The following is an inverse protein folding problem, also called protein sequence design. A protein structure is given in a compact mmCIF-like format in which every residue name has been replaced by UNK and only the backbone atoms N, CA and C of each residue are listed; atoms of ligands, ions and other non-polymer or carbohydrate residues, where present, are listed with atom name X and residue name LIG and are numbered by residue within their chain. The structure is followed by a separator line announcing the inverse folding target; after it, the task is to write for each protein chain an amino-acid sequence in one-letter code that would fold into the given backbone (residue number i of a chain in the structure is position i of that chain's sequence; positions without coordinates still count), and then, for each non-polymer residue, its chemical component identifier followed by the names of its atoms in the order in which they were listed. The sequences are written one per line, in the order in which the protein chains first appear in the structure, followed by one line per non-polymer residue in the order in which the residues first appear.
data_IF_839299696231
#
_entry.id   IF_839299696231
#
_cell.length_a   1.000
_cell.length_b   1.000
_cell.length_c   1.000
_cell.angle_alpha   90.00
_cell.angle_beta   90.00
_cell.angle_gamma   90.00
#
_symmetry.space_group_name_H-M   'P 1'
#
loop_
_entity.id
_entity.type
_entity.pdbx_description
1 polymer ?
#
# COMPACT_ATOMS: atom_id res chain seq x y z
N UNK A 1 -16.32 -30.42 -13.45
CA UNK A 1 -16.85 -29.10 -13.30
C UNK A 1 -16.95 -28.44 -13.88
N UNK A 2 -18.30 -27.82 -14.23
CA UNK A 2 -18.11 -26.89 -15.59
C UNK A 2 -17.89 -25.55 -15.13
N UNK A 3 -17.57 -24.12 -15.96
CA UNK A 3 -17.50 -22.86 -15.68
C UNK A 3 -18.30 -22.26 -15.54
N UNK A 4 -19.11 -21.85 -14.51
CA UNK A 4 -20.37 -20.33 -14.50
C UNK A 4 -19.88 -19.28 -14.85
N UNK A 5 -20.35 -19.04 -16.46
CA UNK A 5 -20.08 -18.00 -17.50
C UNK A 5 -21.70 -17.61 -17.45
N UNK A 6 -21.62 -16.35 -17.22
CA UNK A 6 -23.19 -15.83 -17.67
C UNK A 6 -24.13 -15.05 -16.43
N UNK A 7 -23.13 -14.15 -16.15
CA UNK A 7 -24.65 -13.32 -15.39
C UNK A 7 -23.87 -11.94 -15.64
N UNK A 8 -24.03 -11.12 -16.70
CA UNK A 8 -23.49 -9.38 -16.45
C UNK A 8 -24.66 -9.01 -18.24
N UNK A 9 -25.97 -8.96 -18.08
CA UNK A 9 -26.10 -8.19 -19.60
C UNK A 9 -25.99 -7.17 -19.58
N UNK A 10 -25.94 -6.66 -20.92
CA UNK A 10 -25.29 -5.59 -21.54
C UNK A 10 -26.76 -4.70 -21.43
N UNK A 11 -26.71 -3.66 -20.37
CA UNK A 11 -27.92 -2.51 -20.17
C UNK A 11 -26.84 -1.09 -20.97
N UNK A 12 -28.01 -1.54 -22.31
CA UNK A 12 -27.66 0.09 -23.22
C UNK A 12 -28.84 0.87 -22.24
N UNK A 13 -28.20 2.12 -22.25
CA UNK A 13 -28.81 3.84 -21.81
C UNK A 13 -29.58 3.93 -22.85
N UNK A 14 -30.81 4.19 -23.19
CA UNK A 14 -31.77 4.67 -23.88
C UNK A 14 -32.54 5.71 -23.17
N UNK A 15 -33.05 6.76 -23.74
CA UNK A 15 -33.88 7.17 -23.09
C UNK A 15 -35.41 7.46 -23.07
N UNK A 16 -35.61 7.64 -21.99
CA UNK A 16 -37.33 8.79 -22.14
C UNK A 16 -38.22 7.83 -22.37
N UNK A 17 -39.35 7.37 -21.28
CA UNK A 17 -40.51 8.28 -21.18
C UNK A 17 -41.26 7.59 -19.78
N UNK A 18 -42.19 8.57 -18.98
CA UNK A 18 -43.09 8.09 -18.01
C UNK A 18 -43.82 6.93 -17.67
N UNK A 19 -43.48 6.18 -16.83
CA UNK A 19 -44.28 5.14 -15.74
C UNK A 19 -44.27 5.42 -14.67
N UNK A 20 -45.60 5.02 -14.81
CA UNK A 20 -45.94 5.21 -12.52
C UNK A 20 -45.53 4.14 -11.81
N UNK A 21 -45.04 4.37 -10.45
CA UNK A 21 -44.48 3.86 -9.60
C UNK A 21 -45.59 2.85 -8.57
N UNK A 22 -45.28 1.67 -9.37
CA UNK A 22 -45.83 0.66 -8.05
C UNK A 22 -45.12 0.11 -7.22
N UNK A 23 -45.10 0.11 -6.16
CA UNK A 23 -44.01 0.11 -4.87
C UNK A 23 -43.97 -1.62 -4.45
N UNK A 24 -42.34 -1.82 -4.98
CA UNK A 24 -42.34 -3.21 -4.52
C UNK A 24 -40.84 -3.06 -3.92
N UNK A 25 -41.10 -3.40 -2.19
CA UNK A 25 -39.84 -3.25 -1.63
C UNK A 25 -38.64 -4.10 -1.55
N UNK A 26 -38.03 -4.12 -2.85
CA UNK A 26 -37.06 -5.16 -2.73
C UNK A 26 -35.86 -4.62 -1.36
N UNK A 27 -35.56 -5.87 -0.94
CA UNK A 27 -34.98 -6.33 0.50
C UNK A 27 -33.24 -5.93 -0.08
N UNK A 28 -32.75 -4.54 0.05
CA UNK A 28 -31.40 -4.23 -0.53
C UNK A 28 -30.16 -5.27 0.00
N UNK A 29 -29.66 -6.18 -0.84
CA UNK A 29 -28.30 -6.85 -0.41
C UNK A 29 -27.45 -5.84 0.06
N UNK A 30 -27.04 -6.13 1.42
CA UNK A 30 -26.38 -5.64 2.37
C UNK A 30 -24.54 -5.64 1.88
N UNK A 31 -24.04 -5.60 0.72
CA UNK A 31 -22.69 -5.70 0.50
C UNK A 31 -21.62 -4.99 1.55
N UNK A 32 -20.59 -5.53 2.41
CA UNK A 32 -20.14 -4.88 3.03
C UNK A 32 -19.19 -3.72 2.51
N UNK A 33 -18.89 -2.42 3.18
CA UNK A 33 -18.14 -1.53 2.16
C UNK A 33 -16.58 -2.26 1.74
N UNK A 34 -15.88 -2.97 2.48
CA UNK A 34 -14.58 -3.50 2.89
C UNK A 34 -14.97 -4.77 0.93
N UNK A 35 -15.84 -4.87 0.53
CA UNK A 35 -15.67 -5.27 -1.02
C UNK A 35 -16.42 -4.88 -2.01
N UNK A 36 -16.62 -3.20 -2.09
CA UNK A 36 -16.45 -2.42 -3.05
C UNK A 36 -15.59 -2.13 -3.28
N UNK A 37 -15.40 -1.92 -4.67
CA UNK A 37 -14.46 -0.78 -5.36
C UNK A 37 -13.79 0.37 -4.62
N UNK A 38 -12.17 0.88 -4.77
CA UNK A 38 -11.78 2.35 -3.95
C UNK A 38 -12.70 3.23 -4.58
N UNK A 39 -12.67 3.52 -5.81
CA UNK A 39 -13.64 4.81 -6.20
C UNK A 39 -14.94 4.56 -5.62
N UNK A 40 -16.03 3.55 -5.59
CA UNK A 40 -16.72 3.44 -4.99
C UNK A 40 -17.09 3.63 -3.43
N UNK A 41 -15.82 3.35 -2.59
CA UNK A 41 -15.87 3.71 -0.74
C UNK A 41 -15.51 4.95 -0.99
N UNK A 42 -14.70 5.88 -1.91
CA UNK A 42 -14.47 7.34 -1.74
C UNK A 42 -15.86 8.16 -2.12
N UNK A 43 -16.54 7.73 -2.74
CA UNK A 43 -17.79 8.47 -3.45
C UNK A 43 -18.77 8.38 -2.33
N UNK A 44 -18.86 7.14 -1.60
CA UNK A 44 -19.06 6.82 -0.62
C UNK A 44 -19.22 7.79 0.85
N UNK A 45 -17.96 7.86 0.77
CA UNK A 45 -17.93 8.45 2.54
C UNK A 45 -17.87 10.00 1.48
N UNK A 46 -17.82 10.45 0.46
CA UNK A 46 -18.09 12.00 0.09
C UNK A 46 -19.03 12.35 0.58
N UNK A 47 -20.61 11.28 -0.32
CA UNK A 47 -21.70 11.53 -0.21
C UNK A 47 -21.96 11.74 1.39
N UNK A 48 -21.22 11.33 2.64
CA UNK A 48 -21.59 10.91 3.86
C UNK A 48 -20.79 12.45 4.60
N UNK A 49 -19.75 13.15 3.79
CA UNK A 49 -18.94 14.07 4.14
C UNK A 49 -19.83 15.56 4.07
N UNK A 50 -20.41 15.13 2.95
CA UNK A 50 -21.05 16.39 2.11
C UNK A 50 -21.74 17.00 3.22
N UNK A 51 -21.94 18.53 3.76
CA UNK A 51 -22.94 19.16 4.66
C UNK A 51 -24.01 19.11 4.54
N UNK A 52 -24.95 18.65 5.22
CA UNK A 52 -26.34 19.02 4.46
C UNK A 52 -26.45 20.29 4.94
N UNK A 53 -26.53 20.96 3.91
CA UNK A 53 -27.34 22.61 4.05
C UNK A 53 -29.08 22.57 4.22
N UNK A 54 -29.09 22.40 5.81
CA UNK A 54 -29.83 22.90 6.28
C UNK A 54 -30.66 24.21 5.99
N UNK A 55 -31.78 24.00 5.46
CA UNK A 55 -32.20 25.12 5.15
C UNK A 55 -33.53 25.86 6.29
N UNK A 56 -33.01 26.77 6.64
CA UNK A 56 -33.06 27.22 8.32
C UNK A 56 -34.71 28.71 7.38
N UNK A 57 -35.61 28.35 6.91
CA UNK A 57 -37.09 29.43 7.85
C UNK A 57 -36.42 29.36 8.76
N UNK A 58 -36.79 30.91 9.10
CA UNK A 58 -36.77 31.66 10.81
C UNK A 58 -38.26 31.92 10.68
N UNK A 59 -39.33 31.37 11.11
CA UNK A 59 -40.70 31.87 11.54
C UNK A 59 -40.41 32.63 13.57
N UNK A 60 -40.64 33.76 13.16
CA UNK A 60 -40.23 33.85 14.60
C UNK A 60 -41.39 34.41 15.25
N UNK A 61 -41.58 33.67 17.07
CA UNK A 61 -42.58 34.15 18.02
C UNK A 61 -41.75 34.25 19.02
N UNK A 62 -42.26 35.68 19.28
CA UNK A 62 -41.91 36.50 20.38
C UNK A 62 -43.03 35.95 21.80
N UNK A 63 -42.36 35.72 22.77
CA UNK A 63 -43.17 35.80 24.46
C UNK A 63 -42.12 35.61 25.62
N UNK A 64 -42.29 37.14 26.07
CA UNK A 64 -41.77 37.44 27.56
C UNK A 64 -42.97 37.18 28.22
N UNK A 65 -42.36 36.69 29.99
CA UNK A 65 -41.77 36.76 31.11
C UNK A 65 -42.08 35.86 31.84
N UNK A 66 -41.12 35.79 33.34
CA UNK A 66 -41.54 35.27 34.23
C UNK A 66 -40.17 35.75 35.60
N UNK A 67 -40.59 35.86 36.15
CA UNK A 67 -39.22 36.66 37.32
C UNK A 67 -39.48 35.27 38.36
N UNK A 68 -38.47 34.72 39.14
CA UNK A 68 -38.32 34.80 40.74
C UNK A 68 -37.49 34.39 41.32
N UNK A 69 -37.49 34.78 42.34
CA UNK A 69 -36.21 35.29 43.62
C UNK A 69 -35.39 34.71 44.70
N UNK A 70 -34.43 34.87 45.03
CA UNK A 70 -34.08 33.93 46.27
C UNK A 70 -33.85 32.53 47.03
N UNK A 71 -32.52 31.94 47.37
CA UNK A 71 -32.33 32.84 48.99
C UNK A 71 -31.43 31.73 49.31
N UNK A 72 -30.08 32.43 49.88
CA UNK A 72 -28.67 31.79 50.65
C UNK A 72 -28.98 30.06 51.53
N UNK A 73 -27.91 29.85 51.80
CA UNK A 73 -27.28 29.20 53.00
C UNK A 73 -26.21 28.51 52.54
N UNK A 74 -24.97 29.04 53.38
CA UNK A 74 -23.97 28.72 54.26
C UNK A 74 -24.36 28.44 55.95
N UNK A 75 -23.61 27.56 56.58
CA UNK A 75 -22.15 27.49 56.97
C UNK A 75 -21.06 26.57 57.15
N UNK A 76 -19.74 27.14 56.91
CA UNK A 76 -19.11 27.51 58.11
C UNK A 76 -18.52 26.06 58.86
N UNK A 77 -17.21 26.01 59.69
CA UNK A 77 -16.12 26.62 59.66
C UNK A 77 -14.79 25.32 60.11
N UNK A 78 -14.11 25.23 59.93
CA UNK A 78 -12.69 24.63 60.91
C UNK A 78 -11.60 24.33 60.20
N UNK A 79 -10.94 25.89 60.27
CA UNK A 79 -9.12 26.14 60.29
C UNK A 79 -8.57 25.42 61.00
N UNK A 80 -7.40 24.76 60.66
CA UNK A 80 -5.74 24.52 61.08
C UNK A 80 -5.01 24.68 60.37
N UNK A 81 -4.43 25.58 60.13
CA UNK A 81 -2.62 25.39 60.43
C UNK A 81 -1.96 24.58 59.84
N UNK A 82 -0.99 24.69 58.36
CA UNK A 82 0.14 24.15 58.27
C UNK A 82 0.93 24.66 56.68
N UNK A 83 1.87 25.76 57.10
CA UNK A 83 2.87 25.66 56.15
C UNK A 83 2.82 25.98 54.22
N UNK A 84 3.03 27.09 54.31
CA UNK A 84 3.03 27.61 52.93
C UNK A 84 4.27 26.85 52.14
N UNK A 85 3.94 26.09 50.60
CA UNK A 85 5.37 26.13 50.05
C UNK A 85 4.80 27.35 49.01
N UNK A 86 5.82 28.70 48.69
CA UNK A 86 6.84 29.14 47.73
C UNK A 86 5.28 29.02 46.69
N UNK A 87 5.02 29.90 46.01
CA UNK A 87 4.42 30.26 44.64
C UNK A 87 5.46 30.37 43.50
N UNK A 88 6.12 28.76 43.11
CA UNK A 88 6.80 28.93 42.17
C UNK A 88 6.47 29.73 40.49
N UNK A 89 6.81 30.59 40.64
CA UNK A 89 6.07 30.89 38.98
C UNK A 89 6.47 30.19 38.26
N UNK A 90 5.56 29.65 37.70
CA UNK A 90 5.83 28.93 36.42
C UNK A 90 5.67 30.22 35.30
N UNK A 91 7.15 30.00 35.29
CA UNK A 91 7.24 30.43 33.88
C UNK A 91 6.82 29.46 32.83
N UNK A 92 5.93 30.38 31.99
CA UNK A 92 5.22 29.76 30.72
C UNK A 92 6.37 29.95 30.05
N UNK A 93 7.28 29.33 29.70
CA UNK A 93 7.91 29.07 28.57
C UNK A 93 6.83 29.08 27.16
N UNK A 94 6.66 29.80 26.48
CA UNK A 94 6.09 29.88 25.33
C UNK A 94 6.86 28.71 24.29
N UNK A 95 6.79 27.63 24.32
CA UNK A 95 7.30 26.62 23.31
C UNK A 95 7.15 27.42 21.73
N UNK A 96 8.20 28.16 21.60
CA UNK A 96 8.70 29.22 20.69
C UNK A 96 8.04 28.64 19.05
N UNK A 97 6.47 29.75 18.94
CA UNK A 97 5.88 29.30 17.11
C UNK A 97 7.09 28.75 16.49
N UNK A 98 8.21 29.88 16.29
CA UNK A 98 9.41 29.59 15.45
C UNK A 98 9.57 28.17 15.44
N UNK A 99 10.10 27.42 16.72
CA UNK A 99 9.98 26.15 15.96
C UNK A 99 9.15 24.98 15.34
N UNK A 100 8.24 25.43 15.18
CA UNK A 100 7.09 24.54 14.39
C UNK A 100 6.98 25.17 13.33
N UNK A 101 7.39 26.45 12.99
CA UNK A 101 7.96 27.11 11.30
C UNK A 101 8.87 26.47 10.63
N UNK A 102 9.75 26.32 11.11
CA UNK A 102 11.21 26.09 10.91
C UNK A 102 11.50 24.42 11.23
N UNK A 103 10.60 23.46 11.75
CA UNK A 103 10.80 21.98 11.28
C UNK A 103 10.56 21.54 10.35
N UNK A 104 11.88 21.57 8.87
CA UNK A 104 11.30 21.31 7.84
C UNK A 104 10.79 20.17 7.90
N UNK A 105 9.35 19.93 7.17
CA UNK A 105 8.83 18.78 7.13
C UNK A 105 9.30 17.67 6.56
N UNK A 106 9.76 16.43 7.37
CA UNK A 106 9.97 15.36 6.87
C UNK A 106 8.81 14.32 7.02
N UNK A 107 9.23 13.30 5.66
CA UNK A 107 8.12 11.99 4.98
C UNK A 107 9.04 10.74 6.17
N UNK A 108 8.83 9.94 6.36
CA UNK A 108 8.97 8.50 6.56
C UNK A 108 8.92 7.88 5.25
N UNK A 109 10.34 6.96 5.04
CA UNK A 109 10.50 5.90 4.53
C UNK A 109 10.04 4.84 5.12
N UNK A 110 9.21 4.02 4.29
CA UNK A 110 9.30 2.79 4.81
C UNK A 110 9.12 1.08 4.12
N UNK A 111 9.76 0.67 4.28
CA UNK A 111 9.21 -0.98 4.11
C UNK A 111 8.11 -1.35 4.40
N UNK A 112 7.49 -2.25 3.52
CA UNK A 112 6.32 -2.54 3.48
C UNK A 112 6.31 -4.26 3.07
N UNK A 113 5.11 -4.93 3.61
CA UNK A 113 5.22 -6.47 3.01
C UNK A 113 4.13 -6.79 3.10
N UNK A 114 3.83 -7.24 1.82
CA UNK A 114 2.03 -7.87 1.39
C UNK A 114 2.11 -8.95 1.68
N UNK A 115 1.13 -9.94 1.86
CA UNK A 115 0.72 -11.09 2.20
C UNK A 115 0.97 -11.95 0.76
N UNK A 116 0.82 -13.07 0.56
CA UNK A 116 0.79 -13.49 -0.10
C UNK A 116 -0.61 -14.75 -0.54
N UNK A 117 -1.02 -15.36 -2.03
CA UNK A 117 -2.11 -16.10 -1.37
C UNK A 117 -1.74 -17.37 -0.89
N UNK A 118 -0.61 -17.91 -0.90
CA UNK A 118 -0.08 -19.08 -0.15
C UNK A 118 0.65 -18.65 1.32
N UNK A 119 0.86 -17.64 1.51
CA UNK A 119 2.26 -16.88 2.78
C UNK A 119 1.70 -16.02 3.20
N UNK A 120 1.94 -16.23 4.50
CA UNK A 120 1.21 -14.82 5.73
C UNK A 120 2.48 -14.73 6.77
N UNK A 121 1.99 -14.22 7.82
CA UNK A 121 2.77 -14.23 9.03
C UNK A 121 3.79 -15.52 9.74
N UNK A 122 4.29 -14.95 9.61
CA UNK A 122 5.84 -15.91 9.68
C UNK A 122 6.33 -16.42 8.32
N UNK A 123 6.15 -15.89 7.45
CA UNK A 123 6.90 -15.99 6.48
C UNK A 123 7.29 -15.02 5.69
N UNK A 124 7.69 -13.76 6.57
CA UNK A 124 7.87 -12.08 5.80
C UNK A 124 9.36 -12.42 5.08
N UNK A 125 10.29 -13.38 5.19
CA UNK A 125 11.20 -13.75 3.98
C UNK A 125 10.58 -13.71 2.84
N UNK A 126 9.64 -14.24 2.47
CA UNK A 126 9.43 -14.58 1.15
C UNK A 126 8.13 -14.07 0.86
N UNK A 127 7.56 -12.76 1.38
CA UNK A 127 6.64 -11.68 1.24
C UNK A 127 7.17 -10.94 -0.03
N UNK A 128 5.99 -10.52 -0.36
CA UNK A 128 5.79 -9.07 -1.77
C UNK A 128 6.50 -8.05 -0.97
N UNK A 129 7.98 -7.32 -0.91
CA UNK A 129 8.27 -6.47 -0.13
C UNK A 129 7.86 -4.95 -0.63
N UNK A 130 7.73 -3.94 -0.59
CA UNK A 130 7.52 -2.66 -1.36
C UNK A 130 8.24 -1.23 -0.44
N UNK A 131 8.74 -0.71 -1.20
CA UNK A 131 9.49 0.52 -0.59
C UNK A 131 8.45 1.43 -0.56
N UNK A 132 7.87 2.75 1.09
CA UNK A 132 7.15 3.13 -0.13
C UNK A 132 7.58 4.96 1.08
N UNK A 133 7.21 6.23 0.59
CA UNK A 133 7.22 7.48 1.09
C UNK A 133 6.06 7.61 1.45
N UNK A 134 5.93 7.75 3.41
CA UNK A 134 4.43 8.35 3.46
C UNK A 134 4.48 9.54 3.85
N UNK A 135 3.61 10.17 2.40
CA UNK A 135 3.31 11.71 2.10
C UNK A 135 1.74 12.22 3.03
N UNK A 136 0.99 11.40 3.30
CA UNK A 136 -0.15 11.45 3.94
C UNK A 136 -0.35 10.47 5.20
N UNK A 137 -0.27 11.18 6.73
CA UNK A 137 -0.27 10.09 7.25
C UNK A 137 -1.43 9.08 8.02
N UNK A 138 -2.45 9.91 7.16
CA UNK A 138 -4.11 9.34 7.30
C UNK A 138 -4.68 8.59 6.93
N UNK A 139 -4.01 8.43 5.52
CA UNK A 139 -4.12 6.92 4.34
C UNK A 139 -3.08 6.48 4.76
N UNK A 140 -1.63 6.70 5.06
CA UNK A 140 -0.58 5.50 5.36
C UNK A 140 0.51 5.38 3.67
N UNK A 141 -0.25 7.20 3.26
CA UNK A 141 -0.01 6.89 1.20
C UNK A 141 1.38 7.84 0.99
N UNK A 142 1.61 7.35 -0.40
CA UNK A 142 2.66 7.86 -0.77
C UNK A 142 2.94 7.80 -2.42
N UNK A 143 4.47 8.00 -2.19
CA UNK A 143 4.95 7.45 -3.38
C UNK A 143 5.73 5.91 -3.72
N UNK A 144 5.00 5.16 -3.86
CA UNK A 144 6.00 3.07 -4.26
C UNK A 144 6.62 3.09 -4.56
N UNK A 145 7.56 2.21 -5.01
CA UNK A 145 8.15 1.58 -5.39
C UNK A 145 8.20 0.11 -4.95
N UNK A 146 7.96 -0.26 -6.14
CA UNK A 146 7.38 -2.14 -6.16
C UNK A 146 8.18 -2.71 -7.29
N UNK A 147 8.71 -4.27 -7.58
CA UNK A 147 8.59 -4.67 -8.17
C UNK A 147 8.26 -5.89 -8.52
N UNK A 148 7.61 -6.83 -9.63
CA UNK A 148 6.80 -8.30 -9.70
C UNK A 148 7.14 -8.59 -11.01
N UNK A 149 7.61 -10.15 -10.38
CA UNK A 149 7.84 -11.19 -11.46
C UNK A 149 6.53 -11.71 -12.42
N UNK A 150 6.52 -11.56 -13.41
CA UNK A 150 5.47 -12.14 -14.18
C UNK A 150 5.89 -13.27 -14.92
N UNK A 151 5.82 -14.89 -14.41
CA UNK A 151 6.38 -15.82 -14.79
C UNK A 151 5.12 -16.01 -16.26
N UNK A 152 5.84 -15.97 -17.81
CA UNK A 152 5.37 -16.02 -18.55
C UNK A 152 5.59 -17.93 -19.18
N UNK A 153 4.56 -18.74 -18.70
CA UNK A 153 4.61 -19.79 -19.22
C UNK A 153 5.11 -19.67 -21.42
N UNK A 154 6.07 -20.36 -21.29
CA UNK A 154 6.52 -20.22 -22.85
C UNK A 154 5.55 -20.92 -23.69
N UNK A 155 4.63 -20.59 -24.47
CA UNK A 155 3.58 -21.34 -25.26
C UNK A 155 3.99 -22.45 -26.13
N UNK A 156 3.93 -23.52 -24.84
CA UNK A 156 5.23 -24.88 -26.06
C UNK A 156 4.70 -24.02 -27.53
N UNK A 157 5.51 -24.28 -28.47
CA UNK A 157 4.65 -24.40 -29.64
C UNK A 157 3.86 -25.04 -30.14
N UNK A 158 2.82 -24.54 -30.66
CA UNK A 158 1.61 -25.17 -31.15
C UNK A 158 2.03 -25.98 -32.24
N UNK A 159 2.64 -27.16 -32.26
CA UNK A 159 2.91 -28.06 -32.87
C UNK A 159 2.34 -27.72 -34.36
N UNK A 160 2.79 -27.33 -35.81
CA UNK A 160 1.18 -26.91 -36.83
C UNK A 160 0.69 -28.27 -37.00
N UNK A 161 -0.86 -28.17 -36.66
CA UNK A 161 -1.57 -28.88 -37.26
C UNK A 161 -1.44 -29.15 -38.45
N UNK A 162 -0.70 -30.36 -39.04
CA UNK A 162 -0.88 -31.07 -40.08
C UNK A 162 -2.27 -31.50 -40.65
N UNK A 163 -2.78 -30.34 -41.05
CA UNK A 163 -4.10 -30.54 -41.12
C UNK A 163 -4.61 -30.10 -42.55
N UNK A 164 -4.22 -30.78 -44.25
CA UNK A 164 -5.18 -30.38 -45.14
C UNK A 164 -4.99 -29.31 -45.65
N UNK A 165 -3.74 -29.61 -47.01
CA UNK A 165 -3.99 -28.83 -48.15
C UNK A 165 -5.62 -28.70 -49.02
N UNK A 166 -6.44 -27.64 -48.77
CA UNK A 166 -7.40 -27.23 -49.34
C UNK A 166 -6.80 -25.51 -50.01
N UNK A 167 -6.91 -25.54 -51.19
CA UNK A 167 -6.78 -24.69 -52.25
C UNK A 167 -8.05 -24.11 -51.68
N UNK A 168 -8.25 -22.39 -51.32
CA UNK A 168 -9.23 -21.55 -51.11
C UNK A 168 -8.97 -20.08 -51.25
N UNK A 169 -8.33 -19.24 -52.13
CA UNK A 169 -9.03 -18.11 -52.56
C UNK A 169 -8.92 -16.85 -51.11
N UNK A 170 -7.80 -16.04 -51.62
CA UNK A 170 -7.68 -14.78 -50.77
C UNK A 170 -8.89 -13.76 -50.92
N UNK A 171 -9.29 -13.25 -49.77
CA UNK A 171 -9.53 -11.40 -49.85
C UNK A 171 -9.14 -10.51 -48.39
N UNK A 172 -8.88 -9.78 -48.73
CA UNK A 172 -8.02 -8.55 -48.06
C UNK A 172 -9.16 -8.45 -46.87
N UNK A 173 -8.93 -8.14 -45.60
CA UNK A 173 -9.14 -5.90 -45.37
C UNK A 173 -8.23 -6.14 -43.50
N UNK A 174 -7.67 -4.93 -43.33
CA UNK A 174 -6.88 -4.72 -42.22
C UNK A 174 -7.35 -4.89 -41.29
N UNK A 175 -6.70 -4.63 -39.72
CA UNK A 175 -7.27 -3.90 -38.46
C UNK A 175 -5.93 -3.38 -37.68
N UNK A 176 -5.99 -2.48 -36.64
CA UNK A 176 -4.80 -1.27 -36.17
C UNK A 176 -4.11 -2.10 -35.21
N UNK A 177 -3.03 -1.57 -35.24
CA UNK A 177 -2.53 -1.00 -33.98
C UNK A 177 -2.85 -1.27 -32.40
N UNK A 178 -1.79 -1.50 -31.90
CA UNK A 178 -2.13 -1.66 -30.16
C UNK A 178 -0.46 -0.98 -30.37
N UNK A 179 -0.56 -0.20 -29.55
CA UNK A 179 1.30 0.04 -28.98
C UNK A 179 0.96 0.48 -27.54
N UNK A 180 1.43 -0.75 -27.01
CA UNK A 180 1.55 -0.83 -25.54
C UNK A 180 3.13 -1.26 -25.28
N UNK A 181 4.00 -0.29 -24.69
CA UNK A 181 5.59 -0.50 -24.74
C UNK A 181 5.98 -0.81 -23.56
N UNK A 182 5.89 -2.53 -24.11
CA UNK A 182 6.69 -3.57 -23.16
C UNK A 182 8.05 -3.32 -22.82
N UNK A 183 8.57 -2.44 -22.01
CA UNK A 183 10.11 -2.87 -22.03
C UNK A 183 11.02 -4.47 -21.68
N UNK A 184 10.98 -5.09 -22.64
CA UNK A 184 11.25 -6.62 -22.53
C UNK A 184 12.98 -6.34 -22.62
N UNK A 185 13.40 -6.61 -21.32
CA UNK A 185 14.89 -6.91 -21.27
C UNK A 185 14.86 -8.31 -21.23
N UNK A 186 15.93 -8.70 -21.75
CA UNK A 186 16.28 -10.29 -21.98
C UNK A 186 16.75 -10.79 -21.25
N UNK A 187 16.06 -12.05 -19.88
CA UNK A 187 16.40 -12.89 -19.21
C UNK A 187 17.47 -13.29 -19.57
N UNK A 188 19.05 -13.90 -19.39
CA UNK A 188 20.13 -14.78 -19.92
C UNK A 188 20.09 -15.63 -18.70
N UNK A 189 19.18 -16.93 -19.03
CA UNK A 189 19.46 -18.17 -18.05
C UNK A 189 21.28 -18.40 -17.99
N UNK A 190 21.77 -18.52 -17.06
CA UNK A 190 23.17 -19.09 -16.87
C UNK A 190 23.17 -20.68 -16.57
N UNK A 191 23.57 -21.28 -17.68
CA UNK A 191 23.43 -22.64 -17.85
C UNK A 191 24.27 -23.62 -17.01
N UNK A 192 24.38 -23.62 -15.34
CA UNK A 192 25.70 -23.83 -14.62
C UNK A 192 25.44 -25.45 -15.42
N UNK A 193 26.68 -26.10 -15.96
CA UNK A 193 26.81 -26.74 -16.67
C UNK A 193 28.20 -27.56 -15.54
N UNK A 194 27.55 -28.61 -14.35
CA UNK A 194 28.79 -29.64 -14.39
C UNK A 194 28.39 -30.94 -13.55
N UNK A 195 28.49 -32.33 -14.07
CA UNK A 195 28.40 -33.02 -13.36
C UNK A 195 27.89 -34.47 -13.72
N UNK A 196 28.06 -35.80 -13.94
CA UNK A 196 27.51 -36.60 -14.55
C UNK A 196 27.28 -37.80 -12.80
N UNK A 197 26.18 -38.22 -13.27
CA UNK A 197 25.34 -39.17 -12.86
C UNK A 197 23.54 -39.26 -12.94
N UNK A 198 23.48 -39.55 -13.66
CA UNK A 198 22.14 -41.15 -13.73
C UNK A 198 21.67 -41.13 -12.14
N UNK A 199 20.23 -40.36 -12.68
CA UNK A 199 18.56 -40.44 -11.83
C UNK A 199 17.72 -40.22 -13.06
N UNK A 200 17.22 -40.32 -14.05
CA UNK A 200 16.46 -40.26 -15.01
C UNK A 200 15.11 -39.81 -14.48
N UNK A 201 14.39 -38.45 -13.50
CA UNK A 201 13.36 -37.93 -13.66
C UNK A 201 13.59 -36.44 -14.88
N UNK A 202 12.78 -36.99 -16.16
CA UNK A 202 12.83 -36.10 -16.99
C UNK A 202 11.77 -35.12 -16.72
N UNK A 203 11.81 -34.30 -15.34
CA UNK A 203 11.48 -33.11 -15.46
C UNK A 203 12.32 -32.12 -16.89
N UNK A 204 11.92 -32.17 -17.54
CA UNK A 204 12.45 -30.86 -18.85
C UNK A 204 12.26 -29.36 -17.88
N UNK A 205 13.37 -28.97 -17.37
CA UNK A 205 13.26 -27.73 -17.10
C UNK A 205 12.97 -26.70 -18.18
N UNK A 206 11.57 -26.43 -18.20
CA UNK A 206 10.55 -25.28 -18.59
C UNK A 206 11.71 -24.04 -18.31
N UNK A 207 11.84 -23.59 -19.12
CA UNK A 207 12.51 -22.12 -19.07
C UNK A 207 11.91 -21.47 -18.98
N UNK A 208 11.21 -21.21 -18.02
CA UNK A 208 10.41 -19.85 -17.49
C UNK A 208 10.63 -18.70 -17.70
N UNK A 209 10.77 -17.88 -18.66
CA UNK A 209 11.01 -16.72 -18.96
C UNK A 209 10.04 -15.43 -17.91
N UNK A 210 10.91 -15.05 -17.45
CA UNK A 210 10.83 -14.10 -15.98
C UNK A 210 10.74 -12.79 -16.19
N UNK A 211 9.83 -12.11 -16.96
CA UNK A 211 9.96 -10.55 -17.35
C UNK A 211 9.84 -9.70 -15.76
N UNK A 212 9.79 -8.94 -15.54
CA UNK A 212 10.00 -7.94 -14.27
C UNK A 212 9.61 -6.49 -14.61
N UNK A 213 8.84 -6.19 -13.69
CA UNK A 213 7.63 -4.67 -13.94
C UNK A 213 7.77 -4.18 -13.04
N UNK A 214 7.80 -2.83 -12.94
CA UNK A 214 8.09 -2.10 -12.21
C UNK A 214 6.76 -1.25 -12.05
N UNK A 215 6.19 -1.27 -10.76
CA UNK A 215 5.28 0.42 -10.67
C UNK A 215 5.97 1.02 -9.15
N UNK A 216 5.86 2.34 -10.28
CA UNK A 216 6.05 3.50 -9.57
C UNK A 216 5.12 4.65 -9.64
N UNK A 217 4.42 4.26 -8.67
CA UNK A 217 2.88 5.12 -8.31
C UNK A 217 2.64 5.29 -6.87
N UNK A 218 1.39 6.55 -7.02
CA UNK A 218 1.33 6.70 -5.28
C UNK A 218 0.24 5.76 -4.85
N UNK A 219 0.65 4.99 -3.82
CA UNK A 219 -0.53 3.47 -3.50
C UNK A 219 -0.73 4.41 -1.76
N UNK A 220 -1.32 3.41 -1.42
CA UNK A 220 -1.85 3.25 0.30
C UNK A 220 -1.26 2.33 0.82
N UNK A 221 -0.89 1.92 1.61
CA UNK A 221 -0.69 0.72 2.60
C UNK A 221 -2.28 0.41 2.96
N UNK A 222 -3.36 0.75 2.69
CA UNK A 222 -4.71 0.28 2.94
C UNK A 222 -5.02 -0.28 1.14
N UNK A 223 -4.24 0.24 0.45
CA UNK A 223 -4.98 -0.84 -1.07
C UNK A 223 -4.39 -2.10 -1.19
N UNK A 224 -5.14 -2.52 -1.04
CA UNK A 224 -4.72 -3.87 -1.91
C UNK A 224 -4.33 -3.90 -3.49
N UNK A 225 -2.11 -4.19 -2.90
CA UNK A 225 -1.52 -4.44 -4.10
C UNK A 225 -2.01 -5.07 -5.11
N UNK A 226 -1.51 -4.25 -6.05
CA UNK A 226 -2.38 -4.19 -7.50
C UNK A 226 -2.22 -5.38 -8.77
N UNK A 227 -1.40 -5.85 -7.77
CA UNK A 227 -1.15 -7.60 -8.71
C UNK A 227 -1.47 -8.54 -7.78
N UNK A 228 -1.63 -8.42 -6.84
CA UNK A 228 -2.38 -9.86 -6.35
C UNK A 228 -3.59 -10.29 -5.19
N UNK A 229 -4.11 -9.02 -4.81
CA UNK A 229 -5.24 -9.15 -4.17
C UNK A 229 -5.02 -9.24 -2.82
N UNK A 230 -3.49 -9.12 -2.18
CA UNK A 230 -2.94 -9.38 -1.16
C UNK A 230 -3.38 -8.00 -0.43
N UNK A 231 -3.19 -8.23 1.24
CA UNK A 231 -3.34 -7.14 2.07
C UNK A 231 -1.62 -6.80 2.98
N UNK A 232 -2.00 -6.09 2.75
CA UNK A 232 -0.66 -5.54 3.39
C UNK A 232 -0.46 -5.73 5.22
N UNK A 233 0.37 -6.84 5.37
CA UNK A 233 1.04 -6.91 6.79
C UNK A 233 1.68 -6.01 7.34
N UNK A 234 2.13 -4.78 7.04
CA UNK A 234 1.90 -3.60 8.03
C UNK A 234 3.55 -3.44 7.37
N UNK A 235 4.46 -2.07 8.21
CA UNK A 235 5.67 -1.86 7.64
C UNK A 235 6.45 -1.64 8.61
N UNK A 236 7.82 -0.75 8.27
CA UNK A 236 9.18 -0.83 9.13
C UNK A 236 9.22 0.98 8.66
N UNK A 237 9.27 2.18 9.69
CA UNK A 237 10.38 3.19 9.22
C UNK A 237 11.90 2.56 9.08
N UNK A 238 12.46 2.74 7.68
CA UNK A 238 13.65 2.76 7.32
C UNK A 238 14.47 3.73 7.47
N UNK A 239 14.07 5.14 7.13
CA UNK A 239 14.31 6.25 7.05
C UNK A 239 13.46 7.65 7.13
N UNK A 240 13.95 8.63 6.66
CA UNK A 240 12.93 9.73 6.83
C UNK A 240 13.90 10.80 5.60
N UNK A 241 12.94 11.72 4.81
CA UNK A 241 13.26 12.37 3.65
C UNK A 241 12.58 13.99 4.22
N UNK A 242 13.41 14.85 4.06
CA UNK A 242 12.77 16.38 3.60
C UNK A 242 12.10 16.60 2.54
N UNK A 243 10.79 17.38 2.73
CA UNK A 243 9.74 17.20 1.69
C UNK A 243 9.76 17.97 0.80
N UNK A 244 11.28 18.99 0.86
CA UNK A 244 11.60 19.65 -0.25
C UNK A 244 12.99 18.53 -1.11
N UNK A 245 12.95 17.44 -0.88
CA UNK A 245 13.88 16.87 -1.31
C UNK A 245 13.20 15.32 -2.28
N UNK A 246 12.28 15.29 -1.87
CA UNK A 246 10.87 14.08 -2.13
C UNK A 246 10.47 13.88 -3.60
N UNK A 247 10.86 15.00 -4.41
CA UNK A 247 10.17 14.75 -5.82
C UNK A 247 11.86 14.58 -6.45
N UNK A 248 13.38 14.96 -6.02
CA UNK A 248 14.34 14.44 -6.69
C UNK A 248 14.76 12.82 -6.22
N UNK A 249 14.21 12.88 -4.91
CA UNK A 249 14.56 11.58 -4.53
C UNK A 249 13.53 9.84 -5.64
N UNK A 250 12.28 10.58 -5.35
CA UNK A 250 11.53 9.85 -6.26
C UNK A 250 11.87 9.82 -8.16
N UNK A 251 12.37 10.67 -8.58
CA UNK A 251 13.02 10.75 -9.90
C UNK A 251 14.50 10.46 -10.24
N UNK A 252 15.20 9.95 -8.89
CA UNK A 252 16.39 9.29 -8.35
C UNK A 252 16.05 8.13 -8.46
N UNK A 253 14.91 7.37 -7.73
CA UNK A 253 14.90 6.34 -7.70
C UNK A 253 13.83 5.64 -8.71
N UNK A 254 13.29 6.07 -9.65
CA UNK A 254 12.16 5.65 -10.81
C UNK A 254 13.37 5.58 -12.11
N UNK A 255 14.59 5.95 -11.93
CA UNK A 255 16.08 6.28 -12.54
C UNK A 255 16.51 4.64 -12.85
N UNK A 256 16.19 3.82 -11.51
CA UNK A 256 16.90 2.58 -11.20
C UNK A 256 16.34 1.12 -11.47
N UNK A 257 15.95 1.07 -12.59
CA UNK A 257 14.99 -0.01 -12.73
C UNK A 257 15.42 -1.57 -11.69
N UNK A 258 14.68 -2.93 -11.27
CA UNK A 258 14.84 -3.63 -11.17
C UNK A 258 15.75 -4.47 -12.23
N UNK A 259 16.92 -5.21 -12.32
CA UNK A 259 17.82 -5.65 -12.96
C UNK A 259 18.23 -7.07 -11.96
N UNK A 260 17.63 -7.79 -12.59
CA UNK A 260 17.64 -9.52 -11.78
C UNK A 260 19.39 -9.62 -11.58
N UNK A 261 19.97 -9.71 -10.61
CA UNK A 261 21.56 -9.93 -10.84
C UNK A 261 21.71 -11.53 -10.21
N UNK A 262 21.25 -12.07 -9.98
CA UNK A 262 20.79 -13.20 -9.40
C UNK A 262 19.91 -14.28 -9.41
N UNK A 263 19.94 -15.84 -10.00
CA UNK A 263 18.81 -16.77 -9.76
C UNK A 263 18.21 -16.75 -8.57
N UNK A 264 17.03 -16.66 -8.28
CA UNK A 264 16.24 -16.75 -7.44
C UNK A 264 15.98 -15.04 -7.26
N UNK A 265 16.21 -13.68 -7.86
CA UNK A 265 16.33 -12.55 -7.28
C UNK A 265 14.88 -11.97 -7.13
N UNK A 266 13.92 -11.40 -6.10
CA UNK A 266 12.60 -11.27 -5.69
C UNK A 266 12.70 -9.72 -5.40
N UNK A 267 11.55 -9.40 -5.07
CA UNK A 267 11.09 -8.07 -4.92
C UNK A 267 11.96 -7.20 -3.76
N UNK A 268 12.01 -8.54 -2.77
CA UNK A 268 12.39 -7.85 -1.60
C UNK A 268 13.94 -7.60 -1.93
N UNK A 269 14.27 -8.50 -2.48
CA UNK A 269 15.89 -7.93 -3.51
C UNK A 269 16.14 -6.38 -4.26
N UNK A 270 15.48 -6.29 -4.81
CA UNK A 270 14.93 -5.05 -4.81
C UNK A 270 14.89 -3.99 -4.06
N UNK A 271 13.95 -4.12 -3.28
CA UNK A 271 13.93 -3.39 -1.84
C UNK A 271 15.65 -2.82 -1.01
N UNK A 272 16.06 -4.11 -1.27
CA UNK A 272 17.40 -3.90 -0.72
C UNK A 272 18.21 -3.43 -1.56
N UNK A 273 18.11 -3.58 -2.58
CA UNK A 273 19.22 -2.62 -3.70
C UNK A 273 18.51 -0.89 -3.84
N UNK A 274 17.44 -0.93 -3.67
CA UNK A 274 16.69 1.04 -3.22
C UNK A 274 17.44 1.24 -2.01
N UNK A 275 17.28 0.10 -0.78
CA UNK A 275 18.11 0.89 0.40
C UNK A 275 19.34 1.24 0.85
N UNK A 276 20.31 0.76 -0.33
CA UNK A 276 21.85 0.95 -1.00
C UNK A 276 21.95 1.93 -1.33
N UNK A 277 21.04 2.33 -2.01
CA UNK A 277 21.04 3.83 -2.99
C UNK A 277 20.62 4.45 -2.26
N UNK A 278 19.86 4.68 -0.96
CA UNK A 278 19.20 5.68 0.04
C UNK A 278 20.54 6.07 0.78
N UNK A 279 21.94 5.22 0.93
CA UNK A 279 23.08 5.11 1.89
C UNK A 279 23.78 6.70 1.78
N UNK A 280 24.73 6.43 0.81
CA UNK A 280 24.73 8.23 0.41
C UNK A 280 24.49 9.36 0.46
N UNK A 281 23.00 9.40 0.73
CA UNK A 281 21.87 10.56 1.35
C UNK A 281 21.69 10.77 2.71
N UNK A 282 22.61 9.61 3.23
CA UNK A 282 22.07 9.60 4.82
C UNK A 282 20.24 9.61 5.35
N UNK A 283 19.90 9.22 4.40
CA UNK A 283 18.18 8.69 4.66
C UNK A 283 17.70 7.52 5.31
N UNK A 284 18.65 7.19 5.54
CA UNK A 284 18.85 5.67 6.38
C UNK A 284 18.85 6.28 8.15
N UNK A 285 17.70 5.27 8.75
CA UNK A 285 17.67 5.00 10.37
C UNK A 285 19.13 4.89 10.77
N UNK A 286 19.75 5.70 11.80
CA UNK A 286 21.37 5.25 12.29
C UNK A 286 21.48 3.97 12.55
N UNK A 287 21.04 3.28 12.65
CA UNK A 287 21.55 1.55 13.04
C UNK A 287 21.95 0.93 11.48
N UNK A 288 20.35 1.56 10.57
CA UNK A 288 21.07 0.73 9.11
C UNK A 288 22.14 1.84 8.05
N UNK A 289 21.73 3.41 8.81
CA UNK A 289 22.73 3.96 8.07
C UNK A 289 24.98 3.65 8.71
N UNK A 290 24.72 3.36 9.85
CA UNK A 290 26.19 3.25 10.63
C UNK A 290 26.19 1.63 10.44
N UNK A 291 25.89 0.53 10.05
CA UNK A 291 26.28 -0.74 9.81
C UNK A 291 27.56 -0.86 9.33
N UNK A 292 28.34 -1.86 10.36
CA UNK A 292 29.45 -2.40 9.93
C UNK A 292 29.89 -3.08 8.55
N UNK A 293 31.27 -3.32 8.20
CA UNK A 293 30.82 -4.16 7.15
C UNK A 293 31.29 -5.49 7.87
N UNK A 294 30.37 -6.85 7.19
CA UNK A 294 30.52 -8.07 7.60
C UNK A 294 32.27 -8.67 7.66
N UNK A 295 31.96 -9.07 8.16
CA UNK A 295 34.23 -9.73 7.79
C UNK A 295 34.64 -10.59 7.26
N UNK A 296 33.41 -11.17 6.55
CA UNK A 296 33.98 -11.93 5.46
C UNK A 296 33.54 -11.79 3.78
N UNK A 297 33.29 -9.96 3.50
CA UNK A 297 33.38 -9.83 2.14
C UNK A 297 33.18 -8.42 1.61
N UNK A 298 33.51 -6.99 2.85
CA UNK A 298 33.94 -5.71 2.26
C UNK A 298 32.85 -4.57 2.09
N UNK A 299 32.06 -5.43 1.70
CA UNK A 299 30.51 -4.64 1.34
C UNK A 299 29.85 -4.18 2.60
N UNK A 300 29.35 -3.52 3.12
CA UNK A 300 28.32 -2.87 3.84
C UNK A 300 27.08 -3.14 3.51
N UNK A 301 25.65 -4.03 3.53
CA UNK A 301 24.75 -4.41 3.03
C UNK A 301 23.89 -4.08 4.49
N UNK A 302 22.70 -3.68 3.70
CA UNK A 302 21.40 -3.71 4.57
C UNK A 302 20.97 -4.70 3.88
N UNK A 303 21.11 -6.15 5.45
CA UNK A 303 20.27 -7.39 5.23
C UNK A 303 19.18 -7.92 5.59
N UNK A 304 18.44 -8.75 4.94
CA UNK A 304 17.00 -9.07 5.24
C UNK A 304 17.25 -8.97 7.03
N UNK A 305 17.74 -9.40 7.40
CA UNK A 305 18.14 -10.19 9.15
C UNK A 305 17.82 -8.99 10.01
N UNK A 306 18.32 -7.76 9.57
CA UNK A 306 18.39 -6.57 10.17
C UNK A 306 16.69 -5.94 10.23
N UNK A 307 15.78 -6.42 9.11
CA UNK A 307 14.86 -5.88 8.78
C UNK A 307 13.51 -6.99 9.50
N UNK A 308 14.02 -8.32 9.41
CA UNK A 308 13.11 -8.88 9.65
C UNK A 308 12.24 -8.91 11.55
N UNK A 309 13.67 -9.16 12.35
CA UNK A 309 12.18 -9.45 13.44
C UNK A 309 11.26 -8.05 14.04
N UNK A 310 11.85 -6.60 13.31
CA UNK A 310 10.46 -5.89 13.29
C UNK A 310 9.41 -6.35 12.26
N UNK A 311 9.84 -6.20 11.23
CA UNK A 311 8.65 -7.22 10.09
C UNK A 311 7.63 -7.91 10.19
N UNK A 312 8.44 -8.61 11.34
CA UNK A 312 7.95 -10.10 12.48
C UNK A 312 6.37 -9.58 13.07
N UNK A 313 6.98 -8.76 13.81
CA UNK A 313 5.87 -8.29 14.72
C UNK A 313 4.75 -6.67 14.69
N UNK A 314 5.21 -5.75 13.31
CA UNK A 314 4.52 -5.24 13.10
C UNK A 314 3.46 -6.15 12.05
N UNK A 315 3.79 -7.31 10.70
CA UNK A 315 3.20 -9.00 10.75
C UNK A 315 2.37 -9.24 11.85
N UNK A 316 2.40 -9.86 12.68
CA UNK A 316 1.74 -10.19 13.90
C UNK A 316 0.69 -9.28 14.32
N UNK A 317 1.04 -8.15 14.29
CA UNK A 317 -0.54 -7.06 15.19
C UNK A 317 -1.19 -6.70 13.62
N UNK A 318 -0.77 -6.51 12.36
CA UNK A 318 -1.77 -6.10 11.57
C UNK A 318 -2.22 -7.59 11.59
N UNK A 319 -1.73 -8.80 11.72
CA UNK A 319 -2.77 -10.24 11.46
C UNK A 319 -4.18 -10.06 12.40
N UNK A 320 -3.55 -10.03 13.79
CA UNK A 320 -4.44 -10.09 14.69
C UNK A 320 -5.63 -8.75 14.61
N UNK A 321 -4.73 -7.50 13.83
CA UNK A 321 -6.44 -6.55 13.34
C UNK A 321 -6.97 -6.89 12.01
N UNK A 322 -6.30 -7.97 11.41
CA UNK A 322 -7.56 -8.45 10.28
C UNK A 322 -8.44 -9.28 10.67
N UNK A 323 -7.93 -9.86 11.91
CA UNK A 323 -8.79 -11.60 12.39
C UNK A 323 -9.46 -10.54 13.65
N UNK A 324 -9.78 -9.71 14.22
CA UNK A 324 -11.33 -8.34 14.45
C UNK A 324 -11.53 -7.67 13.56
N UNK A 325 -11.62 -7.61 12.23
CA UNK A 325 -12.37 -7.45 11.31
C UNK A 325 -11.88 -5.59 11.39
N UNK A 326 -10.78 -6.08 11.48
CA UNK A 326 -10.60 -3.85 11.74
C UNK A 326 -9.22 -3.48 11.21
N UNK A 327 -9.06 -4.05 9.75
CA UNK A 327 -8.15 -3.90 8.82
C UNK A 327 -7.51 -2.67 9.18
N UNK A 328 -5.97 -2.72 9.92
CA UNK A 328 -5.34 -1.35 10.28
C UNK A 328 -3.41 -2.01 10.00
N UNK A 329 -2.98 -1.37 8.61
CA UNK A 329 -1.59 -1.82 8.39
C UNK A 329 -1.31 -1.30 9.61
N UNK A 330 -0.19 -2.24 10.57
CA UNK A 330 0.56 -1.15 11.55
C UNK A 330 2.14 -0.85 11.04
N UNK A 331 2.79 0.53 11.27
CA UNK A 331 3.46 0.95 10.92
C UNK A 331 4.33 1.58 12.14
N UNK A 332 5.89 0.96 12.68
CA UNK A 332 6.73 0.61 13.18
C UNK A 332 7.74 2.31 12.97
N UNK A 333 7.08 3.39 13.70
CA UNK A 333 8.19 4.32 13.60
C UNK A 333 9.78 4.88 14.28
N UNK A 334 10.10 5.10 14.14
CA UNK A 334 11.72 5.56 14.57
C UNK A 334 11.83 6.66 14.76
#
# INVERSE_FOLDING_TARGET
MPPLRGWLGSVKADGSRDISVGSTVQKGVNVPLFLLPLDLRVKIEELHSAPRRASISRVWHNHYPYQCSHSSSLPQIIDLYASAPLCRARRRTMPSLFTRLTSATTYPIVVAQYKNEFRGVGHEASLHWVLIVITDKTTLSGPSFQAYAQTTRARKPRRPRLSDSSVGTASSTGSRRSTSASVTMGTHTLQTRDGPLNVTSANADVETDVQWYTRHALASLFDVCATVRTLCLGGVQVGSIKAADLQKLVEYLRSHPPVPSMPGWCSRDYVLELLELLRPFKLLRPDLQNMTPSTKGGKVEVAMADLLPELREVGRETQESIDREDFRPVVKYH
#
